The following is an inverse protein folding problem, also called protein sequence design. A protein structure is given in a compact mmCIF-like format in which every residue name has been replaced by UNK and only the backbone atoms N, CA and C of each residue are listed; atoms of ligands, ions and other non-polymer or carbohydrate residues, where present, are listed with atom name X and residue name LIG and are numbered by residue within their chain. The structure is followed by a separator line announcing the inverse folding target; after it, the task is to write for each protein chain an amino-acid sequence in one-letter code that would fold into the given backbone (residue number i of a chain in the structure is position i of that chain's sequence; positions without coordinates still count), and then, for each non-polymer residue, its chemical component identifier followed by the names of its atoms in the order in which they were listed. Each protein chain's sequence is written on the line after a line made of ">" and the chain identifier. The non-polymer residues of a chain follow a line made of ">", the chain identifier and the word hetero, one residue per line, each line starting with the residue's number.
data_IF_841714469324
#
_entry.id   IF_841714469324
#
_cell.length_a   1.000
_cell.length_b   1.000
_cell.length_c   1.000
_cell.angle_alpha   90.00
_cell.angle_beta   90.00
_cell.angle_gamma   90.00
#
_symmetry.space_group_name_H-M   'P 1'
#
loop_
_entity.id
_entity.type
_entity.pdbx_description
1 polymer ?
#
# COMPACT_ATOMS: atom_id res chain seq x y z
N UNK A 1 14.68 -4.37 -16.64
CA UNK A 1 14.70 -3.83 -15.69
C UNK A 1 13.95 -3.76 -14.79
N UNK A 2 13.31 -4.62 -13.57
CA UNK A 2 12.39 -5.44 -13.11
C UNK A 2 11.18 -4.24 -12.83
N UNK A 3 9.50 -5.01 -12.87
CA UNK A 3 8.23 -4.00 -13.14
C UNK A 3 8.22 -4.41 -11.67
N UNK A 4 9.01 -3.79 -10.54
CA UNK A 4 8.90 -4.50 -9.02
C UNK A 4 8.89 -2.97 -8.48
N UNK A 5 7.35 -3.07 -7.90
CA UNK A 5 6.74 -2.05 -6.68
C UNK A 5 7.79 -1.67 -5.13
N UNK A 6 7.85 -0.74 -4.99
CA UNK A 6 8.17 -0.93 -3.51
C UNK A 6 6.72 -1.05 -2.39
N UNK A 7 6.80 -1.92 -2.06
CA UNK A 7 5.78 -2.43 -0.98
C UNK A 7 5.39 -3.03 -0.15
N UNK A 8 5.33 -2.45 1.20
CA UNK A 8 4.85 -2.55 2.72
C UNK A 8 3.95 -4.18 2.65
N UNK A 9 3.91 -5.25 3.63
CA UNK A 9 3.60 -6.24 3.80
C UNK A 9 3.10 -5.70 4.99
N UNK A 10 1.45 -5.37 5.49
CA UNK A 10 0.87 -5.56 6.88
C UNK A 10 0.60 -6.92 7.04
N UNK A 11 1.12 -7.23 8.51
CA UNK A 11 0.55 -8.56 8.89
C UNK A 11 -0.01 -7.52 10.47
N UNK A 12 -1.48 -8.14 10.17
CA UNK A 12 -2.54 -7.26 11.51
C UNK A 12 -3.51 -8.58 12.00
N UNK A 13 -4.13 -8.24 13.17
CA UNK A 13 -4.81 -9.08 14.22
C UNK A 13 -6.49 -8.69 13.41
N UNK A 14 -7.00 -9.16 12.78
CA UNK A 14 -8.26 -8.94 12.20
C UNK A 14 -9.75 -9.27 13.48
N UNK A 15 -8.69 -9.54 14.57
CA UNK A 15 -10.44 -9.35 16.23
C UNK A 15 -9.70 -8.02 16.41
N UNK A 16 -9.02 -7.01 15.79
CA UNK A 16 -8.35 -5.74 16.31
C UNK A 16 -8.51 -4.67 15.33
N UNK A 17 -8.19 -5.21 14.18
CA UNK A 17 -7.98 -3.90 12.80
C UNK A 17 -8.58 -4.91 12.16
N UNK A 18 -9.81 -3.74 11.47
CA UNK A 18 -10.28 -4.64 9.86
C UNK A 18 -9.46 -4.39 8.69
N UNK A 19 -9.96 -5.20 7.88
CA UNK A 19 -9.44 -4.55 6.10
C UNK A 19 -9.53 -3.54 5.57
N UNK A 20 -11.03 -3.10 6.22
CA UNK A 20 -11.23 -2.18 5.46
C UNK A 20 -10.85 -0.74 6.37
N UNK A 21 -10.46 -0.74 7.90
CA UNK A 21 -9.63 0.24 8.39
C UNK A 21 -8.24 0.53 7.61
N UNK A 22 -7.66 -0.81 7.54
CA UNK A 22 -6.34 -0.73 6.36
C UNK A 22 -6.70 -0.13 5.55
N UNK A 23 -7.70 -0.04 4.67
CA UNK A 23 -8.01 0.71 3.46
C UNK A 23 -8.15 2.14 3.89
N UNK A 24 -8.86 2.31 4.81
CA UNK A 24 -8.93 3.86 5.43
C UNK A 24 -7.56 5.08 5.20
N UNK A 25 -7.21 4.04 6.01
CA UNK A 25 -5.08 4.66 6.41
C UNK A 25 -4.89 4.63 5.40
N UNK A 26 -4.44 3.48 4.38
CA UNK A 26 -4.26 3.60 2.83
C UNK A 26 -4.46 4.83 1.96
N UNK A 27 -5.65 4.68 1.93
CA UNK A 27 -6.30 6.57 0.96
C UNK A 27 -6.17 7.26 1.76
N UNK A 28 -5.56 7.42 3.14
CA UNK A 28 -5.76 8.72 3.65
C UNK A 28 -4.16 9.21 3.82
N UNK A 29 -3.04 8.58 3.17
CA UNK A 29 -1.80 8.60 3.59
C UNK A 29 -1.41 9.01 2.31
N UNK A 30 -1.59 8.82 1.09
CA UNK A 30 -0.98 9.28 -0.04
C UNK A 30 -2.01 9.78 -1.01
N UNK A 31 -1.24 10.16 -2.21
CA UNK A 31 -2.01 10.60 -3.63
C UNK A 31 -2.12 9.55 -4.41
N UNK A 32 -3.78 8.76 -4.62
CA UNK A 32 -4.49 7.56 -5.05
C UNK A 32 -5.15 8.17 -6.33
N UNK A 33 -4.83 9.43 -6.68
CA UNK A 33 -5.64 10.12 -8.35
C UNK A 33 -4.34 10.37 -9.13
N UNK A 34 -2.88 10.77 -8.83
CA UNK A 34 -2.33 10.34 -10.15
C UNK A 34 -1.62 9.84 -10.18
N UNK A 35 -1.38 9.11 -11.42
CA UNK A 35 -0.59 7.88 -12.29
C UNK A 35 0.73 8.25 -11.97
N UNK A 36 2.16 7.77 -11.40
CA UNK A 36 3.14 7.70 -11.20
C UNK A 36 3.76 6.76 -11.89
N UNK A 37 4.79 6.86 -12.25
CA UNK A 37 5.93 5.67 -12.61
C UNK A 37 6.19 4.49 -11.65
N UNK A 38 6.23 3.48 -12.22
CA UNK A 38 5.97 1.77 -11.54
C UNK A 38 6.75 1.66 -10.35
N UNK A 39 7.52 2.23 -10.03
CA UNK A 39 7.93 1.79 -7.98
C UNK A 39 7.22 2.88 -6.89
N UNK A 40 6.46 3.77 -8.06
CA UNK A 40 5.95 5.04 -6.57
C UNK A 40 4.65 4.97 -7.04
N UNK A 41 3.90 4.00 -7.86
CA UNK A 41 2.58 3.92 -7.98
C UNK A 41 1.22 3.65 -6.59
N UNK A 42 0.15 4.27 -6.82
CA UNK A 42 -0.69 3.51 -5.71
C UNK A 42 -0.94 2.29 -5.99
N UNK A 43 -0.75 1.33 -5.04
CA UNK A 43 -0.93 0.08 -5.74
C UNK A 43 -1.62 -1.34 -4.16
N UNK A 44 -2.01 -2.12 -4.34
CA UNK A 44 -2.86 -2.92 -3.94
C UNK A 44 -2.76 -4.37 -3.88
N UNK A 45 -1.95 -5.20 -3.56
CA UNK A 45 -1.79 -6.15 -3.66
C UNK A 45 -2.64 -7.38 -2.98
N UNK A 46 -3.88 -7.94 -3.47
CA UNK A 46 -4.75 -9.02 -2.57
C UNK A 46 -4.50 -10.13 -1.92
N UNK A 47 -4.21 -10.60 -0.95
CA UNK A 47 -3.79 -12.32 -0.93
C UNK A 47 -5.18 -13.20 -1.30
N UNK A 48 -6.49 -12.71 -1.72
CA UNK A 48 -7.49 -13.76 -1.35
C UNK A 48 -8.48 -12.73 -2.08
N UNK A 49 -9.35 -13.19 -2.67
CA UNK A 49 -11.24 -13.17 -3.23
C UNK A 49 -11.65 -11.56 -2.52
N UNK A 50 -11.76 -11.82 -0.94
CA UNK A 50 -12.40 -11.06 -0.33
C UNK A 50 -11.98 -9.71 -0.37
N UNK A 51 -10.82 -9.91 -0.03
CA UNK A 51 -10.01 -8.37 -0.40
C UNK A 51 -9.89 -8.18 -1.16
N UNK A 52 -9.93 -8.44 -2.55
CA UNK A 52 -10.02 -7.97 -4.25
C UNK A 52 -11.62 -7.23 -4.08
N UNK A 53 -12.63 -8.05 -3.42
CA UNK A 53 -13.71 -7.70 -3.47
C UNK A 53 -13.83 -6.17 -2.55
N UNK A 54 -13.55 -6.51 -1.43
CA UNK A 54 -13.53 -5.17 -0.46
C UNK A 54 -12.84 -3.58 -1.12
N UNK A 55 -11.08 -4.44 -1.62
CA UNK A 55 -10.68 -3.37 -2.33
C UNK A 55 -11.71 -2.46 -3.70
N UNK A 56 -12.20 -3.25 -4.13
CA UNK A 56 -13.35 -2.40 -5.73
C UNK A 56 -14.27 -1.87 -5.07
N UNK A 57 -14.88 -2.41 -4.07
CA UNK A 57 -16.14 -1.93 -3.68
C UNK A 57 -15.84 -0.69 -2.94
N UNK A 58 -14.69 -0.39 -2.03
CA UNK A 58 -14.41 1.02 -1.44
C UNK A 58 -14.08 1.60 -2.59
N UNK A 59 -13.38 1.32 -3.76
CA UNK A 59 -12.85 2.32 -4.81
C UNK A 59 -14.42 2.54 -5.90
N UNK A 60 -14.97 2.08 -5.83
CA UNK A 60 -16.32 2.46 -6.53
C UNK A 60 -16.86 3.50 -5.76
N UNK A 61 -17.09 3.17 -4.19
CA UNK A 61 -17.62 3.91 -3.50
C UNK A 61 -17.06 5.49 -3.68
N UNK A 62 -15.76 5.45 -3.45
CA UNK A 62 -14.85 6.42 -3.67
C UNK A 62 -15.29 7.04 -5.54
N UNK A 63 -15.25 6.42 -6.33
CA UNK A 63 -15.46 6.76 -7.84
C UNK A 63 -17.01 7.58 -7.57
N UNK A 64 -17.95 6.99 -6.73
CA UNK A 64 -19.17 7.33 -6.98
C UNK A 64 -19.45 8.85 -6.06
N UNK A 65 -18.32 9.07 -5.10
CA UNK A 65 -18.75 10.52 -4.49
C UNK A 65 -17.72 11.23 -4.98
N UNK A 66 -17.51 11.25 -6.39
CA UNK A 66 -16.78 12.05 -7.29
C UNK A 66 -15.16 12.10 -7.25
N UNK A 67 -14.44 11.05 -6.63
CA UNK A 67 -13.11 10.92 -6.66
C UNK A 67 -12.58 10.21 -7.34
N UNK A 68 -11.03 10.70 -8.12
CA UNK A 68 -10.62 10.01 -9.30
C UNK A 68 -9.61 9.03 -8.57
N UNK A 69 -9.61 8.13 -8.86
CA UNK A 69 -9.35 7.31 -7.91
C UNK A 69 -8.54 5.56 -9.10
N UNK A 70 -6.48 5.90 -8.88
CA UNK A 70 -5.66 5.54 -10.13
C UNK A 70 -5.10 4.41 -9.49
N UNK A 71 -5.83 3.69 -8.09
CA UNK A 71 -4.96 2.85 -7.77
C UNK A 71 -4.74 1.34 -8.23
N UNK A 72 -3.38 0.93 -8.80
CA UNK A 72 -3.66 -0.45 -9.04
C UNK A 72 -4.09 -1.04 -7.92
N UNK A 73 -4.81 -2.54 -8.58
CA UNK A 73 -5.47 -3.43 -7.62
C UNK A 73 -5.26 -4.84 -8.12
N UNK A 74 -4.52 -6.51 -7.88
CA UNK A 74 -4.25 -6.80 -8.06
C UNK A 74 -3.80 -8.17 -7.00
N UNK A 75 -4.41 -9.44 -7.51
CA UNK A 75 -3.55 -10.10 -6.81
C UNK A 75 -2.64 -10.28 -6.28
N UNK A 76 -2.12 -10.87 -5.33
CA UNK A 76 -0.75 -10.62 -4.80
C UNK A 76 0.06 -11.78 -5.43
N UNK A 77 0.90 -11.80 -6.64
CA UNK A 77 2.16 -12.58 -7.00
C UNK A 77 2.94 -12.95 -6.21
N UNK A 78 4.52 -13.36 -6.65
CA UNK A 78 5.33 -13.35 -5.61
C UNK A 78 6.03 -11.81 -5.11
N UNK A 79 6.06 -12.56 -3.72
CA UNK A 79 6.89 -11.30 -2.58
C UNK A 79 8.16 -11.85 -2.22
N UNK A 80 8.88 -10.43 -2.86
CA UNK A 80 10.42 -10.51 -2.84
C UNK A 80 10.52 -9.39 -1.25
N UNK A 81 10.91 -10.25 -0.58
CA UNK A 81 12.05 -9.70 0.65
C UNK A 81 12.75 -8.58 0.07
N UNK A 82 12.39 -7.11 0.66
CA UNK A 82 13.71 -5.64 0.21
C UNK A 82 14.80 -6.30 0.97
N UNK A 83 15.79 -4.97 0.43
CA UNK A 83 17.15 -5.12 1.36
C UNK A 83 16.99 -4.84 3.13
N UNK A 84 17.91 -5.72 3.35
CA UNK A 84 18.02 -5.33 5.12
C UNK A 84 17.62 -3.87 5.45
N UNK A 85 18.23 -3.08 4.46
CA UNK A 85 18.21 -1.30 5.07
C UNK A 85 16.95 -0.77 5.44
N UNK A 86 16.30 -1.10 4.42
CA UNK A 86 15.06 -0.78 4.51
C UNK A 86 14.07 -0.92 5.43
N UNK A 87 13.82 -2.52 5.82
CA UNK A 87 13.38 -2.94 7.09
C UNK A 87 13.60 -2.47 8.26
N UNK A 88 12.71 -1.99 9.14
CA UNK A 88 12.57 -1.54 10.60
C UNK A 88 13.21 -0.27 10.24
N UNK A 89 13.02 0.55 9.65
CA UNK A 89 13.83 1.76 9.32
C UNK A 89 13.98 2.58 10.48
N UNK A 90 12.96 2.80 11.07
CA UNK A 90 12.80 3.90 12.58
C UNK A 90 13.20 2.89 13.77
N UNK A 91 13.42 1.88 13.38
CA UNK A 91 14.22 0.75 14.58
C UNK A 91 15.87 0.54 14.36
N UNK A 92 16.21 1.06 13.48
CA UNK A 92 17.71 1.66 13.23
C UNK A 92 18.44 2.41 14.20
N UNK A 93 19.32 3.08 14.57
CA UNK A 93 20.06 4.29 14.71
C UNK A 93 20.23 5.05 13.88
N UNK A 94 19.39 6.10 14.32
CA UNK A 94 19.67 7.13 13.17
C UNK A 94 21.12 7.66 12.78
N UNK A 95 22.36 6.82 12.35
CA UNK A 95 23.49 7.37 11.95
C UNK A 95 23.32 8.17 10.98
N UNK A 96 22.43 9.28 10.85
CA UNK A 96 22.92 10.21 10.09
C UNK A 96 22.67 12.01 10.64
N UNK A 97 23.76 12.15 10.79
CA UNK A 97 24.15 13.45 11.16
C UNK A 97 23.36 14.94 10.59
N UNK A 98 22.32 14.60 11.49
CA UNK A 98 21.49 16.40 11.38
C UNK A 98 22.79 17.39 11.66
N UNK A 99 23.10 17.48 10.24
CA UNK A 99 23.71 19.31 10.46
C UNK A 99 22.61 20.34 10.36
N UNK A 100 22.20 20.93 10.96
CA UNK A 100 21.41 21.95 11.40
C UNK A 100 21.51 23.24 10.55
#
# INVERSE_FOLDING_TARGET
>A
MGDRSEVIQVIYDPAKVSFEDLLEVFFSNHDYSTRRPNKNRSGIWCQDEAQLTSVNKRIESMRNSGKVVVTHVAPLGDFYIGEKTHQNYYDKPMTGKVRR
#
